data_IF_535782809048
#
_entry.id   IF_535782809048
#
_cell.length_a   1.000
_cell.length_b   1.000
_cell.length_c   1.000
_cell.angle_alpha   90.00
_cell.angle_beta   90.00
_cell.angle_gamma   90.00
#
_symmetry.space_group_name_H-M   'P 1'
#
loop_
_entity.id
_entity.type
_entity.pdbx_description
1 polymer ?
#
# COMPACT_ATOMS: atom_id res chain seq x y z
N UNK A 1 28.00 15.87 -46.10
CA UNK A 1 27.25 14.67 -45.40
C UNK A 1 25.56 14.60 -45.99
N UNK A 2 25.86 13.32 -46.54
CA UNK A 2 24.26 13.43 -47.25
C UNK A 2 23.12 13.69 -46.53
N UNK A 3 22.40 14.20 -47.39
CA UNK A 3 21.20 14.71 -46.33
C UNK A 3 19.88 12.75 -46.15
N UNK A 4 20.07 12.38 -46.67
CA UNK A 4 19.40 10.84 -47.06
C UNK A 4 20.55 10.22 -46.04
N UNK A 5 21.08 10.44 -45.47
CA UNK A 5 22.24 9.73 -44.16
C UNK A 5 21.77 10.30 -42.84
N UNK A 6 21.61 11.74 -43.22
CA UNK A 6 20.85 12.45 -42.09
C UNK A 6 19.45 12.11 -41.39
N UNK A 7 18.72 11.47 -42.77
CA UNK A 7 17.41 11.47 -42.43
C UNK A 7 17.53 9.60 -41.52
N UNK A 8 18.37 8.86 -42.19
CA UNK A 8 18.19 7.72 -42.09
C UNK A 8 18.97 7.41 -40.35
N UNK A 9 19.65 8.43 -39.88
CA UNK A 9 20.24 8.46 -39.01
C UNK A 9 19.05 8.71 -37.30
N UNK A 10 18.53 9.72 -37.99
CA UNK A 10 17.59 9.96 -37.97
C UNK A 10 15.99 9.59 -36.82
N UNK A 11 15.36 9.07 -37.79
CA UNK A 11 15.14 8.00 -38.05
C UNK A 11 15.00 6.86 -37.06
N UNK A 12 16.69 6.20 -37.29
CA UNK A 12 17.21 5.28 -36.32
C UNK A 12 17.14 5.65 -34.59
N UNK A 13 17.10 7.16 -34.30
CA UNK A 13 17.22 7.43 -33.45
C UNK A 13 15.67 7.37 -32.28
N UNK A 14 14.34 8.00 -33.39
CA UNK A 14 13.41 7.56 -33.26
C UNK A 14 13.20 5.94 -32.46
N UNK A 15 13.41 5.23 -33.23
CA UNK A 15 13.19 3.74 -33.17
C UNK A 15 13.61 2.99 -31.94
N UNK A 16 14.79 3.56 -31.63
CA UNK A 16 15.53 2.72 -30.02
C UNK A 16 15.00 3.67 -29.00
N UNK A 17 14.39 4.34 -28.95
CA UNK A 17 13.74 5.34 -27.87
C UNK A 17 11.98 4.69 -27.94
N UNK A 18 11.75 4.81 -28.50
CA UNK A 18 10.17 3.95 -28.71
C UNK A 18 10.20 2.53 -27.80
N UNK A 19 11.08 1.75 -28.03
CA UNK A 19 11.05 0.15 -27.06
C UNK A 19 10.98 0.37 -25.63
N UNK A 20 11.82 1.19 -25.02
CA UNK A 20 11.81 1.55 -23.42
C UNK A 20 10.14 2.13 -23.16
N UNK A 21 9.82 3.07 -23.73
CA UNK A 21 8.09 3.48 -23.39
C UNK A 21 7.10 1.86 -23.47
N UNK A 22 7.38 1.49 -24.75
CA UNK A 22 6.24 0.65 -24.79
C UNK A 22 6.38 -0.49 -23.70
N UNK A 23 7.66 -1.00 -23.57
CA UNK A 23 8.39 -1.79 -22.43
C UNK A 23 7.38 -1.45 -20.85
N UNK A 24 7.58 -0.11 -20.29
CA UNK A 24 7.01 0.28 -19.33
C UNK A 24 5.63 0.37 -19.34
N UNK A 25 4.65 0.72 -20.38
CA UNK A 25 3.41 0.71 -20.71
C UNK A 25 2.59 -0.63 -20.73
N UNK A 26 3.51 -1.64 -21.11
CA UNK A 26 3.32 -2.97 -20.93
C UNK A 26 3.20 -3.93 -19.54
N UNK A 27 4.13 -3.13 -19.06
CA UNK A 27 4.86 -3.53 -17.74
C UNK A 27 3.71 -3.11 -16.24
N UNK A 28 3.22 -1.76 -16.99
CA UNK A 28 2.23 -1.75 -16.04
C UNK A 28 0.64 -1.94 -16.33
N UNK A 29 0.55 -2.33 -17.49
CA UNK A 29 -0.92 -3.09 -17.76
C UNK A 29 -0.69 -4.29 -16.91
N UNK A 30 0.36 -5.09 -17.04
CA UNK A 30 0.20 -6.17 -16.70
C UNK A 30 0.22 -6.44 -14.87
N UNK A 31 0.48 -5.56 -14.54
CA UNK A 31 0.51 -5.03 -13.20
C UNK A 31 -0.91 -4.71 -12.22
N UNK A 32 -1.95 -3.65 -13.15
CA UNK A 32 -3.00 -3.50 -12.93
C UNK A 32 -3.79 -5.10 -13.02
N UNK A 33 -3.36 -5.77 -14.19
CA UNK A 33 -3.83 -7.28 -14.49
C UNK A 33 -3.42 -8.31 -13.61
N UNK A 34 -2.79 -8.03 -12.48
CA UNK A 34 -2.01 -9.11 -11.25
C UNK A 34 -3.20 -9.18 -10.61
N UNK A 35 -3.03 -10.09 -9.57
CA UNK A 35 -3.39 -10.46 -8.30
C UNK A 35 -3.17 -10.10 -7.16
N UNK A 36 -3.89 -9.32 -6.41
CA UNK A 36 -3.65 -8.49 -5.33
C UNK A 36 -4.34 -9.07 -4.01
N UNK A 37 -3.65 -9.47 -2.89
CA UNK A 37 -3.98 -10.08 -1.21
C UNK A 37 -3.37 -8.83 -0.50
N UNK A 38 -4.46 -8.11 0.46
CA UNK A 38 -3.59 -7.80 1.98
C UNK A 38 -3.58 -8.86 3.04
N UNK A 39 -1.85 -9.23 3.26
CA UNK A 39 -1.97 -10.26 3.78
C UNK A 39 -1.97 -10.58 4.84
N UNK A 40 -1.20 -9.28 5.55
CA UNK A 40 -1.24 -8.72 6.87
C UNK A 40 -1.45 -7.37 7.24
N UNK A 41 -1.43 -6.72 8.33
CA UNK A 41 -1.57 -5.62 8.90
C UNK A 41 -0.86 -5.84 10.15
N UNK A 42 0.19 -5.19 10.53
CA UNK A 42 1.21 -4.99 12.07
C UNK A 42 0.90 -3.71 12.36
N UNK A 43 0.45 -3.27 13.74
CA UNK A 43 1.04 -2.60 14.46
C UNK A 43 1.88 -2.16 15.30
N UNK A 44 2.54 -1.55 15.13
CA UNK A 44 4.58 -1.10 15.22
C UNK A 44 4.68 -0.15 16.34
N UNK A 45 3.88 0.70 16.28
CA UNK A 45 3.74 2.02 17.28
C UNK A 45 2.34 2.75 17.84
N UNK A 46 2.54 2.68 19.15
CA UNK A 46 1.26 3.40 19.48
C UNK A 46 1.62 4.54 20.70
N UNK A 47 1.03 5.87 19.99
CA UNK A 47 1.43 7.08 21.04
C UNK A 47 2.71 6.85 21.30
N UNK A 48 4.14 6.80 20.21
CA UNK A 48 5.45 6.88 20.83
C UNK A 48 6.09 5.43 21.18
N UNK A 49 4.93 4.52 21.72
CA UNK A 49 5.33 3.49 22.56
C UNK A 49 5.52 2.33 21.50
N UNK A 50 6.13 1.54 21.28
CA UNK A 50 7.19 0.66 20.34
C UNK A 50 5.75 -0.77 21.22
N UNK A 51 5.40 -1.53 20.00
CA UNK A 51 3.73 -2.47 20.38
C UNK A 51 3.77 -3.72 19.40
N UNK A 52 4.99 -3.33 18.52
CA UNK A 52 5.65 -4.65 17.46
C UNK A 52 5.62 -6.01 18.36
N UNK A 53 6.46 -5.94 19.50
CA UNK A 53 6.47 -7.72 19.75
C UNK A 53 5.59 -7.66 21.37
N UNK A 54 4.36 -7.01 21.47
CA UNK A 54 3.17 -7.20 22.28
C UNK A 54 2.42 -8.42 21.90
N UNK A 55 3.25 -10.03 22.68
CA UNK A 55 2.27 -10.73 22.31
C UNK A 55 2.04 -11.35 23.60
N UNK A 56 1.15 -12.52 23.73
CA UNK A 56 0.43 -13.00 25.29
C UNK A 56 1.80 -13.19 26.51
N UNK A 57 3.25 -12.93 26.14
CA UNK A 57 4.25 -13.39 27.23
C UNK A 57 4.58 -11.95 27.14
N UNK A 58 4.63 -10.50 26.67
CA UNK A 58 5.30 -9.16 26.56
C UNK A 58 4.13 -8.36 26.88
N UNK A 59 3.69 -7.53 28.04
CA UNK A 59 2.50 -6.97 28.71
C UNK A 59 3.55 -5.20 28.51
N UNK A 60 2.66 -3.97 28.15
CA UNK A 60 3.04 -2.82 28.55
C UNK A 60 3.59 -2.61 29.78
N UNK A 61 4.92 -2.04 29.99
CA UNK A 61 5.34 -1.73 31.45
C UNK A 61 4.55 -0.53 31.91
N UNK A 62 4.90 -0.16 33.36
CA UNK A 62 4.10 0.77 33.99
C UNK A 62 4.14 1.83 33.26
N UNK A 63 5.73 2.40 32.67
CA UNK A 63 5.82 3.54 31.58
C UNK A 63 5.09 3.74 30.57
N UNK A 64 5.18 2.70 29.52
CA UNK A 64 4.50 2.56 28.75
C UNK A 64 2.77 3.14 29.06
N UNK A 65 2.41 2.47 29.58
CA UNK A 65 0.52 2.87 30.41
C UNK A 65 0.76 3.82 30.87
N UNK A 66 1.52 4.44 31.80
CA UNK A 66 1.58 6.60 31.94
C UNK A 66 1.52 6.97 30.72
N UNK A 67 2.51 6.41 30.16
CA UNK A 67 2.71 7.72 28.46
C UNK A 67 1.25 7.44 27.78
N UNK A 68 0.80 6.13 27.27
CA UNK A 68 -0.23 6.26 26.86
C UNK A 68 -1.79 6.59 27.12
N UNK A 69 -1.66 6.84 28.57
CA UNK A 69 -2.60 7.23 29.29
C UNK A 69 -2.30 9.19 29.47
N UNK A 70 -0.83 9.47 29.01
CA UNK A 70 -0.86 11.14 28.84
C UNK A 70 -1.34 11.66 27.41
N UNK A 71 -1.00 10.81 26.25
CA UNK A 71 -1.20 10.68 25.16
C UNK A 71 -3.03 10.97 24.91
N UNK A 72 -3.51 9.68 25.65
CA UNK A 72 -4.73 9.65 25.57
C UNK A 72 -5.69 10.77 26.04
N UNK A 73 -5.16 11.27 26.77
CA UNK A 73 -5.42 12.80 27.39
C UNK A 73 -5.58 13.73 26.60
N UNK A 74 -4.42 14.02 25.91
CA UNK A 74 -4.58 14.72 24.95
C UNK A 74 -5.33 15.09 23.29
N UNK A 75 -6.24 13.48 23.65
CA UNK A 75 -7.06 13.50 22.44
C UNK A 75 -6.44 13.38 21.45
N UNK A 76 -5.11 12.45 20.96
CA UNK A 76 -4.41 12.41 19.81
C UNK A 76 -3.68 10.85 19.63
N UNK A 77 -4.28 9.97 19.54
CA UNK A 77 -3.69 8.35 20.07
C UNK A 77 -2.90 7.95 18.24
N UNK A 78 -1.92 8.43 17.95
CA UNK A 78 -0.94 7.97 16.65
C UNK A 78 -0.61 6.40 16.93
N UNK A 79 -1.30 6.12 15.41
CA UNK A 79 -1.25 4.16 15.61
C UNK A 79 -0.26 4.48 14.21
N UNK A 80 0.67 3.41 14.10
CA UNK A 80 1.90 3.15 13.32
C UNK A 80 1.89 1.96 12.61
N UNK A 81 0.98 1.95 11.53
CA UNK A 81 0.35 0.19 10.79
C UNK A 81 2.12 -0.24 9.83
N UNK A 82 2.05 -1.46 9.50
CA UNK A 82 2.82 -1.91 8.35
C UNK A 82 1.62 -2.65 7.72
N UNK A 83 0.99 -2.32 6.40
CA UNK A 83 0.12 -3.11 5.61
C UNK A 83 1.46 -3.96 4.37
N UNK A 84 0.86 -5.48 4.67
CA UNK A 84 1.83 -6.58 3.30
C UNK A 84 0.91 -6.68 2.69
N UNK A 85 1.60 -6.38 1.16
CA UNK A 85 0.31 -6.46 0.20
C UNK A 85 1.17 -7.73 -1.08
N UNK A 86 0.30 -8.90 -0.89
CA UNK A 86 0.73 -9.27 -1.86
C UNK A 86 0.64 -9.39 -3.41
N UNK A 87 1.29 -9.27 -4.27
CA UNK A 87 0.61 -9.22 -6.00
C UNK A 87 1.01 -10.09 -6.61
N UNK A 88 0.61 -10.97 -7.38
CA UNK A 88 0.60 -12.21 -8.10
C UNK A 88 0.34 -11.82 -9.44
N UNK A 89 1.81 -11.76 -10.10
CA UNK A 89 1.63 -11.48 -11.75
C UNK A 89 1.34 -13.05 -12.33
N UNK A 90 0.38 -12.97 -12.93
CA UNK A 90 -0.28 -14.10 -14.00
C UNK A 90 0.34 -14.00 -15.50
N UNK A 91 0.78 -13.27 -15.77
CA UNK A 91 1.50 -13.09 -16.88
C UNK A 91 2.77 -13.52 -16.93
N UNK A 92 3.07 -13.60 -18.29
CA UNK A 92 4.79 -14.34 -18.73
C UNK A 92 5.78 -13.37 -18.69
N UNK A 93 5.23 -12.42 -18.68
CA UNK A 93 6.17 -10.98 -18.83
C UNK A 93 6.13 -10.58 -17.59
N UNK A 94 7.53 -9.64 -16.80
CA UNK A 94 7.42 -8.75 -15.56
C UNK A 94 6.59 -7.63 -15.88
N UNK A 95 5.58 -7.54 -14.63
CA UNK A 95 5.06 -6.69 -14.32
C UNK A 95 5.43 -5.56 -13.34
N UNK A 96 5.62 -4.27 -14.05
CA UNK A 96 5.82 -3.49 -12.99
C UNK A 96 5.30 -2.14 -12.78
N UNK A 97 5.10 -1.27 -11.73
CA UNK A 97 4.79 0.21 -11.93
C UNK A 97 5.99 0.93 -11.09
N UNK A 98 6.08 2.75 -11.47
CA UNK A 98 7.07 3.33 -10.84
C UNK A 98 6.68 3.91 -9.44
N UNK A 99 5.37 3.40 -8.97
CA UNK A 99 4.88 3.69 -7.43
C UNK A 99 3.39 3.92 -7.91
N UNK A 100 3.02 3.77 -6.37
CA UNK A 100 1.10 4.48 -6.59
C UNK A 100 1.12 5.55 -5.66
N UNK A 101 -0.25 6.13 -5.72
CA UNK A 101 -1.29 6.35 -4.66
C UNK A 101 -1.91 5.41 -3.82
N UNK A 102 -1.79 6.27 -2.72
CA UNK A 102 -3.17 4.46 -2.32
C UNK A 102 -3.71 5.15 -0.72
N UNK A 103 -4.95 4.62 -0.46
CA UNK A 103 -5.77 5.12 0.76
C UNK A 103 -5.98 3.96 1.55
N UNK A 104 -6.15 4.25 2.70
CA UNK A 104 -6.79 2.84 3.70
C UNK A 104 -8.14 3.81 4.02
N UNK A 105 -8.61 3.16 3.81
CA UNK A 105 -10.46 3.26 4.12
C UNK A 105 -10.73 1.62 5.63
N UNK A 106 -11.71 2.73 5.95
CA UNK A 106 -12.60 1.28 6.66
C UNK A 106 -14.10 1.85 6.56
N UNK A 107 -15.16 1.09 6.07
CA UNK A 107 -16.23 1.30 5.45
C UNK A 107 -15.74 2.29 4.20
N UNK A 108 -16.88 3.58 4.54
CA UNK A 108 -16.87 4.20 3.65
C UNK A 108 -15.57 5.20 3.47
N UNK A 109 -15.27 5.31 5.35
CA UNK A 109 -14.64 6.79 5.51
C UNK A 109 -12.97 6.34 5.19
N UNK A 110 -12.27 7.27 4.80
CA UNK A 110 -10.61 7.65 4.26
C UNK A 110 -10.26 7.91 5.90
N UNK A 111 -9.69 7.14 6.15
CA UNK A 111 -8.40 7.21 7.38
C UNK A 111 -6.94 7.80 7.65
N UNK A 112 -6.98 7.50 6.23
CA UNK A 112 -5.19 8.10 5.86
C UNK A 112 -4.83 7.60 4.50
N UNK A 113 -4.20 8.69 3.78
CA UNK A 113 -3.55 8.22 2.65
C UNK A 113 -2.13 8.45 2.27
N UNK A 114 -1.22 8.45 0.92
CA UNK A 114 -0.10 8.72 0.87
C UNK A 114 0.11 7.83 -0.42
N UNK A 115 1.23 7.99 -0.72
CA UNK A 115 2.16 7.81 -1.78
C UNK A 115 3.34 6.43 -1.84
N UNK A 116 4.05 6.16 -2.65
CA UNK A 116 5.09 5.34 -2.91
C UNK A 116 5.47 5.78 -4.13
N UNK A 117 6.34 6.28 -3.94
CA UNK A 117 7.30 7.04 -5.20
C UNK A 117 8.73 5.62 -5.71
N UNK A 118 8.73 4.31 -5.25
CA UNK A 118 9.55 3.42 -5.52
C UNK A 118 8.98 2.12 -6.63
N UNK A 119 9.76 1.83 -7.61
CA UNK A 119 9.63 0.98 -8.70
C UNK A 119 9.18 -0.14 -7.69
N UNK A 120 8.18 -0.73 -8.13
CA UNK A 120 7.41 -2.13 -7.92
C UNK A 120 7.66 -3.20 -9.31
N UNK A 121 8.80 -4.28 -9.03
CA UNK A 121 8.48 -5.32 -10.44
C UNK A 121 8.30 -6.21 -9.86
N UNK A 122 7.69 -7.24 -10.40
CA UNK A 122 7.11 -8.83 -9.95
C UNK A 122 7.37 -9.22 -11.39
N UNK A 123 8.31 -10.56 -10.89
CA UNK A 123 8.34 -11.44 -12.26
C UNK A 123 7.64 -12.04 -12.74
N UNK A 124 7.67 -12.80 -14.04
CA UNK A 124 6.58 -13.58 -14.45
C UNK A 124 6.03 -14.78 -13.95
N UNK A 125 4.68 -14.96 -13.34
CA UNK A 125 4.20 -16.26 -12.64
C UNK A 125 4.91 -16.02 -10.93
N UNK A 126 5.14 -14.85 -10.79
CA UNK A 126 5.60 -14.76 -9.02
C UNK A 126 5.04 -14.10 -8.55
N UNK A 127 5.11 -13.86 -6.94
CA UNK A 127 4.47 -13.33 -6.16
C UNK A 127 5.53 -12.55 -5.28
N UNK A 128 5.00 -11.21 -5.08
CA UNK A 128 5.82 -10.60 -4.36
C UNK A 128 5.19 -9.82 -3.34
N UNK A 129 5.90 -9.38 -2.04
CA UNK A 129 4.98 -8.73 -1.29
C UNK A 129 5.80 -7.35 -0.91
N UNK A 130 5.13 -6.03 -1.31
CA UNK A 130 5.40 -5.05 -0.27
C UNK A 130 4.69 -4.69 0.67
N UNK A 131 5.23 -3.56 1.16
CA UNK A 131 4.96 -2.85 2.42
C UNK A 131 4.46 -1.80 2.44
N UNK A 132 3.74 -1.08 2.82
CA UNK A 132 3.17 0.35 3.17
C UNK A 132 3.09 0.71 4.62
N UNK A 133 4.03 1.52 4.89
CA UNK A 133 3.79 2.47 6.58
C UNK A 133 2.73 3.27 6.10
N UNK A 134 1.93 3.31 7.54
CA UNK A 134 1.07 4.58 7.38
C UNK A 134 1.07 5.27 8.88
N UNK A 135 0.22 6.22 9.33
CA UNK A 135 0.12 6.72 10.63
C UNK A 135 -1.71 6.68 10.62
N UNK A 136 -2.37 6.37 11.29
CA UNK A 136 -3.82 6.89 11.76
C UNK A 136 -4.00 7.96 12.96
N UNK A 137 -5.32 8.23 13.78
CA UNK A 137 -5.21 8.50 14.91
C UNK A 137 -6.21 7.73 15.08
N UNK A 138 -6.12 6.16 16.08
CA UNK A 138 -6.72 5.41 16.55
C UNK A 138 -8.05 6.09 17.38
N UNK A 139 -7.98 7.12 17.73
CA UNK A 139 -9.45 7.52 18.28
C UNK A 139 -10.33 8.17 17.36
N UNK A 140 -9.77 8.54 16.01
CA UNK A 140 -10.95 8.81 14.97
C UNK A 140 -11.26 7.37 14.33
N UNK A 141 -10.68 6.14 14.57
CA UNK A 141 -10.69 4.75 14.64
C UNK A 141 -11.91 4.36 15.17
N UNK A 142 -11.66 4.85 16.50
CA UNK A 142 -12.64 4.56 17.84
C UNK A 142 -13.81 5.38 18.08
N UNK A 143 -14.62 4.93 16.92
CA UNK A 143 -16.05 5.95 17.57
C UNK A 143 -17.10 4.44 18.20
N UNK A 144 -17.94 5.17 18.32
CA UNK A 144 -19.12 4.69 19.62
C UNK A 144 -19.41 3.47 18.50
N UNK A 145 -19.69 3.35 17.36
CA UNK A 145 -19.94 2.30 16.30
C UNK A 145 -19.05 1.10 15.93
N UNK A 146 -17.87 1.39 16.39
CA UNK A 146 -16.79 0.79 15.54
C UNK A 146 -16.50 0.31 17.05
N UNK A 147 -16.05 0.58 17.58
CA UNK A 147 -15.13 0.23 19.40
C UNK A 147 -16.11 -1.08 19.67
N UNK A 148 -16.77 -1.31 19.80
CA UNK A 148 -17.33 -2.86 19.83
C UNK A 148 -16.98 -3.93 19.07
N UNK A 149 -16.66 -3.74 17.65
CA UNK A 149 -16.24 -4.42 17.02
C UNK A 149 -14.72 -4.94 16.98
N UNK A 150 -13.73 -3.58 17.31
CA UNK A 150 -12.40 -3.95 17.54
C UNK A 150 -12.29 -4.34 18.58
N UNK A 151 -12.81 -4.29 20.02
CA UNK A 151 -13.15 -5.07 21.00
C UNK A 151 -12.99 -6.25 21.04
N UNK A 152 -14.01 -6.86 19.93
CA UNK A 152 -14.10 -8.00 19.44
C UNK A 152 -13.02 -8.59 18.71
N UNK A 153 -12.55 -7.64 17.87
CA UNK A 153 -10.97 -8.30 16.94
C UNK A 153 -9.78 -8.19 17.84
N UNK A 154 -9.50 -7.81 18.89
CA UNK A 154 -8.68 -7.68 19.79
C UNK A 154 -8.90 -8.39 20.44
N UNK A 155 -9.66 -8.94 21.43
CA UNK A 155 -9.70 -10.02 21.84
C UNK A 155 -9.99 -11.41 20.89
N UNK A 156 -10.07 -11.59 19.80
CA UNK A 156 -10.22 -13.06 19.00
C UNK A 156 -9.55 -12.49 17.59
N UNK A 157 -8.37 -12.76 17.54
CA UNK A 157 -7.85 -11.66 15.97
C UNK A 157 -7.65 -13.23 15.22
N UNK A 158 -8.09 -13.96 15.53
CA UNK A 158 -8.01 -15.38 14.41
C UNK A 158 -9.67 -14.99 13.95
N UNK A 159 -11.03 -14.49 14.74
CA UNK A 159 -11.42 -14.51 13.86
C UNK A 159 -11.91 -13.22 12.70
N UNK A 160 -12.38 -14.76 11.76
CA UNK A 160 -12.15 -13.52 10.48
C UNK A 160 -13.43 -13.14 9.99
N UNK A 161 -14.46 -13.48 10.62
CA UNK A 161 -15.76 -12.83 10.40
C UNK A 161 -15.91 -11.46 11.16
N UNK A 162 -15.01 -11.32 12.13
CA UNK A 162 -15.33 -9.93 13.29
C UNK A 162 -14.29 -9.10 12.13
N UNK A 163 -13.01 -9.20 11.62
CA UNK A 163 -12.42 -8.60 10.86
C UNK A 163 -13.03 -8.16 9.46
N UNK A 164 -13.78 -9.27 9.13
CA UNK A 164 -14.89 -8.35 7.84
C UNK A 164 -15.60 -7.46 8.20
N UNK A 165 -16.39 -7.61 9.64
CA UNK A 165 -17.14 -6.18 9.94
C UNK A 165 -16.33 -5.29 9.68
N UNK A 166 -15.15 -4.82 10.40
CA UNK A 166 -14.42 -3.89 10.40
C UNK A 166 -14.13 -2.82 8.38
N UNK A 167 -14.70 -3.95 7.50
CA UNK A 167 -14.71 -3.26 6.01
C UNK A 167 -13.31 -2.67 5.68
N UNK A 168 -12.31 -3.08 6.44
CA UNK A 168 -10.69 -2.52 6.10
C UNK A 168 -10.73 -2.21 4.18
N UNK A 169 -10.58 -2.04 3.36
CA UNK A 169 -9.97 -1.47 2.31
C UNK A 169 -9.16 -1.06 2.01
N UNK A 170 -8.30 -1.23 1.01
CA UNK A 170 -7.09 -0.68 0.57
C UNK A 170 -7.26 -0.13 -0.52
N UNK A 171 -7.47 1.30 -0.87
CA UNK A 171 -8.09 1.80 -2.53
C UNK A 171 -6.08 2.13 -3.04
N UNK A 172 -5.54 1.41 -4.12
CA UNK A 172 -4.26 1.93 -4.64
C UNK A 172 -4.52 2.13 -6.32
N UNK A 173 -3.42 3.14 -6.85
CA UNK A 173 -3.72 3.87 -7.58
C UNK A 173 -2.43 4.39 -8.30
N UNK A 174 -1.87 2.59 -8.87
CA UNK A 174 -0.70 2.85 -9.20
C UNK A 174 -0.04 4.10 -10.47
N UNK A 175 1.20 3.95 -10.89
CA UNK A 175 1.24 5.06 -12.12
C UNK A 175 2.43 4.76 -12.41
N UNK A 176 3.09 5.15 -13.43
CA UNK A 176 4.25 4.69 -14.21
C UNK A 176 5.02 6.04 -14.87
N UNK A 177 6.09 6.16 -14.74
CA UNK A 177 6.64 7.55 -15.01
C UNK A 177 7.38 7.37 -16.43
N UNK A 178 7.22 8.89 -17.46
CA UNK A 178 7.39 8.80 -18.54
C UNK A 178 8.51 10.17 -18.92
N UNK A 179 9.11 9.91 -20.24
CA UNK A 179 9.91 11.54 -20.17
C UNK A 179 8.99 12.43 -20.55
N UNK A 180 7.88 12.68 -20.45
CA UNK A 180 6.55 13.07 -20.51
C UNK A 180 6.11 13.82 -19.29
N UNK A 181 6.13 13.20 -18.49
CA UNK A 181 5.82 12.95 -16.99
C UNK A 181 5.22 11.81 -16.20
N UNK A 182 4.07 12.15 -15.16
CA UNK A 182 3.38 10.62 -14.91
C UNK A 182 1.95 10.22 -15.45
N UNK A 183 2.09 9.18 -15.43
CA UNK A 183 0.67 8.52 -16.03
C UNK A 183 -0.04 7.72 -14.66
N UNK A 184 -0.96 8.12 -14.31
CA UNK A 184 -1.56 7.21 -12.99
C UNK A 184 -2.52 6.42 -13.63
N UNK A 185 -3.21 5.31 -13.03
CA UNK A 185 -4.67 4.93 -13.67
C UNK A 185 -5.86 5.93 -12.97
N UNK A 186 -7.18 5.83 -14.40
CA UNK A 186 -7.67 6.64 -13.83
C UNK A 186 -8.31 6.60 -12.45
N UNK A 187 -8.92 5.61 -12.14
CA UNK A 187 -9.67 5.01 -11.06
C UNK A 187 -8.89 4.47 -10.04
N UNK A 188 -9.27 3.66 -8.65
CA UNK A 188 -8.47 3.41 -7.76
C UNK A 188 -9.02 1.88 -7.80
N UNK A 189 -8.21 0.41 -7.71
CA UNK A 189 -7.79 -0.42 -7.35
C UNK A 189 -8.23 -0.68 -5.66
N UNK A 190 -9.41 -1.39 -5.66
CA UNK A 190 -10.00 -1.80 -4.29
C UNK A 190 -9.41 -2.75 -4.03
N UNK A 191 -8.65 -3.29 -2.49
CA UNK A 191 -7.86 -4.33 -1.69
C UNK A 191 -8.50 -4.68 -0.38
N UNK A 192 -9.11 -6.09 -0.58
CA UNK A 192 -9.53 -6.33 0.77
C UNK A 192 -8.82 -7.45 1.58
N UNK A 193 -8.50 -7.73 2.37
CA UNK A 193 -8.40 -8.90 3.57
C UNK A 193 -9.23 -9.98 3.00
#
# INVERSE_FOLDING_TARGET
MNKFKLSLVLILAIVINSCSILNQAGEYERFIGSSFALINVEATELGGVDISDLNDSQSLNAGDIMTLTGILFSGNMPLKLTVFIEVYNINDKMAAISGMDWKFMMGETEYTAGSIDDRIEVEPYSKKVFKLRTQLNLLDVLNSETLPQIIKVARNINDEEEIKKLDIKLKIKPYYKTSSGIKKLPTYITLRP
#
